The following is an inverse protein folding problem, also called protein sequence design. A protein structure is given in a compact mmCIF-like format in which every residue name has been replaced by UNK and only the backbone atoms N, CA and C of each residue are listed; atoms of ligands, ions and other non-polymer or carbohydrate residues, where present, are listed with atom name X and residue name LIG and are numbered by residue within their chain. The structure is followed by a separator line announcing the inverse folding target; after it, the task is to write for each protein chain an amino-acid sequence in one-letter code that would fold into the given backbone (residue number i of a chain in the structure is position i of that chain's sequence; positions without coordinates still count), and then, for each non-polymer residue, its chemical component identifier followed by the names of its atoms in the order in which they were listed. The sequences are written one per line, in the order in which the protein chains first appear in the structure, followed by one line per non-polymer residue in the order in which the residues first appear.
data_IF_226974444350
#
_entry.id   IF_226974444350
#
_cell.length_a   1.000
_cell.length_b   1.000
_cell.length_c   1.000
_cell.angle_alpha   90.00
_cell.angle_beta   90.00
_cell.angle_gamma   90.00
#
_symmetry.space_group_name_H-M   'P 1'
#
loop_
_entity.id
_entity.type
_entity.pdbx_description
1 polymer ?
#
# COMPACT_ATOMS: atom_id res chain seq x y z
N UNK A 1 43.19 -16.03 35.62
CA UNK A 1 41.84 -14.85 36.44
C UNK A 1 41.32 -14.34 34.96
N UNK A 2 39.72 -14.89 35.15
CA UNK A 2 39.63 -14.14 33.51
C UNK A 2 38.02 -12.86 33.81
N UNK A 3 38.27 -11.86 33.55
CA UNK A 3 37.22 -10.75 32.95
C UNK A 3 36.62 -9.98 34.26
N UNK A 4 36.12 -9.50 33.83
CA UNK A 4 35.10 -8.82 32.99
C UNK A 4 35.55 -7.74 32.35
N UNK A 5 35.16 -7.80 30.67
CA UNK A 5 35.25 -7.31 29.56
C UNK A 5 33.90 -6.23 29.77
N UNK A 6 33.69 -4.84 29.66
CA UNK A 6 32.98 -3.78 29.29
C UNK A 6 31.87 -5.02 27.84
N UNK A 7 30.44 -4.33 27.81
CA UNK A 7 28.90 -4.91 26.99
C UNK A 7 29.28 -3.97 26.09
N UNK A 8 29.41 -4.64 24.98
CA UNK A 8 28.98 -3.43 23.56
C UNK A 8 27.73 -2.96 23.81
N UNK A 9 27.75 -1.59 23.72
CA UNK A 9 26.48 -0.87 23.46
C UNK A 9 25.48 -1.72 22.60
N UNK A 10 25.01 -2.38 21.89
CA UNK A 10 24.03 -2.36 21.10
C UNK A 10 22.94 -1.70 20.46
N UNK A 11 23.08 -0.49 19.52
CA UNK A 11 22.34 0.25 18.51
C UNK A 11 22.04 -0.86 17.26
N UNK A 12 21.45 -1.28 17.71
CA UNK A 12 20.53 -1.97 16.57
C UNK A 12 19.04 -1.56 16.53
N UNK A 13 19.05 0.00 15.60
CA UNK A 13 17.39 0.37 14.99
C UNK A 13 17.16 -1.15 14.56
N UNK A 14 15.67 -0.86 14.95
CA UNK A 14 14.82 -2.26 14.60
C UNK A 14 14.13 -1.86 12.94
N UNK A 15 15.82 -2.61 12.17
CA UNK A 15 15.67 -3.23 11.18
C UNK A 15 14.58 -4.35 11.15
N UNK A 16 13.27 -4.93 10.83
CA UNK A 16 13.27 -6.05 10.98
C UNK A 16 13.65 -6.51 9.01
N UNK A 17 14.11 -7.91 10.01
CA UNK A 17 14.62 -8.56 8.40
C UNK A 17 12.99 -8.29 7.26
N UNK A 18 13.41 -8.34 6.50
CA UNK A 18 12.04 -8.09 4.46
C UNK A 18 11.37 -9.02 4.97
N UNK A 19 12.06 -10.32 5.25
CA UNK A 19 10.60 -11.60 5.14
C UNK A 19 10.19 -11.77 6.53
N UNK A 20 10.61 -10.47 7.53
CA UNK A 20 9.54 -10.47 8.79
C UNK A 20 8.40 -9.15 8.58
N UNK A 21 8.47 -8.90 7.52
CA UNK A 21 7.07 -7.45 7.42
C UNK A 21 6.10 -8.00 6.84
N UNK A 22 5.20 -7.83 6.88
CA UNK A 22 3.95 -7.39 6.48
C UNK A 22 4.10 -7.09 4.61
N UNK A 23 2.88 -8.03 3.98
CA UNK A 23 3.34 -7.51 2.62
C UNK A 23 2.30 -6.41 2.61
N UNK A 24 2.19 -5.57 1.37
CA UNK A 24 1.80 -4.60 0.53
C UNK A 24 1.61 -5.28 -0.63
N UNK A 25 0.41 -5.39 -0.75
CA UNK A 25 -0.59 -5.38 -2.73
C UNK A 25 -0.88 -4.17 -3.16
N UNK A 26 -0.80 -4.08 -4.45
CA UNK A 26 -1.33 -2.81 -4.98
C UNK A 26 -2.16 -3.98 -6.24
N UNK A 27 -3.88 -3.96 -6.06
CA UNK A 27 -4.85 -4.50 -6.37
C UNK A 27 -4.29 -5.94 -6.48
N UNK A 28 -5.31 -6.90 -7.46
CA UNK A 28 -5.29 -8.42 -7.77
C UNK A 28 -4.07 -8.78 -8.63
N UNK A 29 -3.23 -9.92 -8.43
CA UNK A 29 -1.83 -9.93 -9.94
C UNK A 29 -2.58 -9.64 -10.85
N UNK A 30 -1.35 -9.72 -11.82
CA UNK A 30 -2.09 -8.63 -13.11
C UNK A 30 -1.23 -7.74 -13.72
N UNK A 31 -2.22 -7.53 -14.77
CA UNK A 31 -1.39 -5.94 -15.63
C UNK A 31 -1.51 -4.57 -14.67
N UNK A 32 -2.92 -4.79 -14.25
CA UNK A 32 -2.65 -3.43 -13.02
C UNK A 32 -1.94 -3.26 -11.90
N UNK A 33 -1.62 -4.28 -11.20
CA UNK A 33 -0.28 -4.57 -10.02
C UNK A 33 0.73 -4.00 -10.82
N UNK A 34 1.30 -4.71 -12.26
CA UNK A 34 2.53 -4.48 -12.46
C UNK A 34 2.31 -3.03 -12.27
N UNK A 35 1.49 -2.85 -13.12
CA UNK A 35 1.85 -1.00 -13.42
C UNK A 35 1.64 -0.33 -12.07
N UNK A 36 0.97 -0.44 -11.44
CA UNK A 36 1.07 0.28 -9.85
C UNK A 36 2.51 0.32 -9.08
N UNK A 37 3.00 -1.28 -8.81
CA UNK A 37 4.64 -1.43 -8.68
C UNK A 37 5.25 -0.67 -9.47
N UNK A 38 5.41 -0.58 -10.52
CA UNK A 38 6.39 0.00 -10.95
C UNK A 38 6.17 1.38 -10.88
N UNK A 39 4.84 2.25 -10.79
CA UNK A 39 4.66 3.44 -10.55
C UNK A 39 5.49 3.48 -9.14
N UNK A 40 5.34 2.61 -7.58
CA UNK A 40 6.11 2.81 -6.32
C UNK A 40 7.53 2.79 -6.64
N UNK A 41 8.16 2.20 -7.56
CA UNK A 41 9.52 1.78 -7.22
C UNK A 41 9.81 2.85 -8.48
N UNK A 42 9.58 3.80 -9.11
CA UNK A 42 9.40 5.01 -9.82
C UNK A 42 9.74 6.13 -9.06
N UNK A 43 8.72 6.09 -8.19
CA UNK A 43 8.26 7.35 -6.95
C UNK A 43 7.24 8.17 -7.65
N UNK A 44 6.77 7.60 -9.00
CA UNK A 44 5.43 8.09 -9.43
C UNK A 44 4.09 8.08 -8.73
N UNK A 45 3.99 6.87 -8.05
CA UNK A 45 2.55 6.57 -7.19
C UNK A 45 3.67 6.33 -5.79
N UNK A 46 2.70 7.57 -4.77
CA UNK A 46 3.13 7.75 -3.18
C UNK A 46 2.05 7.86 -2.62
N UNK A 47 1.13 7.63 -3.17
CA UNK A 47 0.11 7.46 -2.20
C UNK A 47 -1.07 6.12 -2.45
N UNK A 48 -2.12 5.32 -1.73
CA UNK A 48 -3.33 4.80 -2.23
C UNK A 48 -4.86 5.25 -1.53
N UNK A 49 -5.34 4.96 -1.73
CA UNK A 49 -6.88 4.57 -1.41
C UNK A 49 -7.23 3.39 -1.01
N UNK A 50 -8.00 3.10 0.24
CA UNK A 50 -8.43 1.88 0.33
C UNK A 50 -10.06 2.71 1.15
N UNK A 51 -11.35 1.69 1.26
CA UNK A 51 -12.67 2.02 1.87
C UNK A 51 -12.51 1.52 2.79
N UNK A 52 -12.50 2.76 3.95
CA UNK A 52 -12.88 2.33 5.74
C UNK A 52 -13.86 0.72 6.08
N UNK A 53 -14.51 -0.08 5.03
CA UNK A 53 -14.93 -0.71 5.28
C UNK A 53 -14.05 -2.14 5.13
N UNK A 54 -13.28 -2.40 3.99
CA UNK A 54 -12.01 -3.40 4.23
C UNK A 54 -11.67 -3.79 5.38
N UNK A 55 -10.83 -2.56 5.92
CA UNK A 55 -10.62 -3.27 7.51
C UNK A 55 -11.07 -3.43 7.80
N UNK A 56 -12.13 -3.47 8.22
CA UNK A 56 -13.31 -3.89 9.44
C UNK A 56 -13.90 -5.23 8.77
N UNK A 57 -13.81 -5.95 7.86
CA UNK A 57 -14.18 -7.37 7.01
C UNK A 57 -12.77 -8.15 7.08
N UNK A 58 -11.61 -7.65 7.16
CA UNK A 58 -9.68 -8.08 7.47
C UNK A 58 -9.92 -8.23 8.79
N UNK A 59 -10.38 -7.88 9.73
CA UNK A 59 -10.26 -7.33 10.93
C UNK A 59 -8.66 -6.94 11.40
N UNK A 60 -8.73 -6.06 10.39
CA UNK A 60 -7.35 -5.93 10.13
C UNK A 60 -6.82 -4.20 10.71
N UNK A 61 -6.02 -3.45 11.53
CA UNK A 61 -6.39 -1.81 11.95
C UNK A 61 -5.67 -1.19 10.61
N UNK A 62 -6.22 0.25 11.17
CA UNK A 62 -5.83 0.99 10.37
C UNK A 62 -4.40 1.01 9.87
N UNK A 63 -3.38 1.36 9.01
CA UNK A 63 -2.02 1.58 9.01
C UNK A 63 -1.72 2.91 9.58
N UNK A 64 -0.59 2.29 10.28
CA UNK A 64 0.10 3.29 11.14
C UNK A 64 1.41 3.96 10.35
N UNK A 65 1.77 5.52 11.13
CA UNK A 65 2.76 6.14 10.45
C UNK A 65 3.77 5.64 10.93
N UNK A 66 4.90 4.93 9.82
CA UNK A 66 6.15 4.33 10.11
C UNK A 66 6.18 2.98 9.98
N UNK A 67 4.78 2.65 9.63
CA UNK A 67 4.68 1.05 9.35
C UNK A 67 5.48 0.97 8.07
N UNK A 68 6.12 -0.53 8.43
CA UNK A 68 7.23 -0.66 6.94
C UNK A 68 6.32 -1.76 6.30
N UNK A 69 6.38 -2.26 5.02
CA UNK A 69 5.43 -3.62 4.33
C UNK A 69 6.31 -3.86 3.14
N UNK A 70 6.79 -4.77 2.77
CA UNK A 70 7.17 -5.81 1.93
C UNK A 70 6.18 -5.10 0.18
N UNK A 71 6.65 -4.12 -0.49
CA UNK A 71 6.01 -4.34 -1.41
C UNK A 71 6.36 -6.05 -2.39
N UNK A 72 5.43 -6.41 -2.83
CA UNK A 72 5.37 -7.87 -3.63
C UNK A 72 4.97 -7.46 -5.45
N UNK A 73 5.10 -7.61 -6.12
CA UNK A 73 4.61 -7.92 -7.49
C UNK A 73 3.70 -9.11 -8.02
N UNK A 74 3.29 -9.14 -9.26
CA UNK A 74 2.86 -10.15 -9.86
C UNK A 74 3.13 -11.99 -9.41
N UNK A 75 3.97 -12.12 -9.34
CA UNK A 75 4.61 -13.54 -9.06
C UNK A 75 4.45 -13.46 -7.85
N UNK A 76 4.17 -12.72 -7.02
CA UNK A 76 4.60 -12.64 -4.98
C UNK A 76 5.98 -12.43 -4.74
N UNK A 77 6.54 -12.29 -5.78
CA UNK A 77 8.11 -11.65 -5.10
C UNK A 77 8.27 -10.40 -4.84
N UNK A 78 9.18 -10.05 -3.32
CA UNK A 78 9.69 -9.24 -2.75
C UNK A 78 10.67 -8.04 -4.05
N UNK A 79 10.42 -6.96 -4.42
CA UNK A 79 10.70 -6.07 -4.85
C UNK A 79 11.48 -4.85 -4.10
N UNK A 80 10.48 -4.09 -2.71
CA UNK A 80 10.84 -3.21 -2.15
C UNK A 80 10.52 -2.74 -0.57
N UNK A 81 10.90 -2.76 -0.09
CA UNK A 81 9.95 -2.02 1.36
C UNK A 81 9.86 -0.49 1.52
N UNK A 82 8.81 -0.56 1.48
CA UNK A 82 7.95 0.65 1.62
C UNK A 82 7.30 1.34 3.00
N UNK A 83 7.47 2.69 3.05
CA UNK A 83 6.77 3.40 4.48
C UNK A 83 5.81 4.02 4.31
N UNK A 84 4.95 3.79 5.14
CA UNK A 84 3.80 4.44 5.46
C UNK A 84 4.08 6.01 6.39
N UNK A 85 4.01 7.02 5.24
CA UNK A 85 4.40 8.15 6.13
C UNK A 85 3.33 9.25 6.35
N UNK A 86 2.19 9.11 6.51
CA UNK A 86 0.62 9.64 6.77
C UNK A 86 0.23 8.64 6.42
N UNK A 87 -1.39 9.12 7.32
CA UNK A 87 -2.95 8.52 7.63
C UNK A 87 -3.59 9.63 7.66
N UNK A 88 -4.94 9.26 7.07
CA UNK A 88 -6.17 10.36 7.01
C UNK A 88 -7.39 9.66 6.40
N UNK A 89 -8.18 9.54 7.45
CA UNK A 89 -9.49 9.33 7.39
C UNK A 89 -10.31 10.13 6.72
N UNK A 90 -10.87 10.01 5.45
CA UNK A 90 -11.89 11.49 5.20
C UNK A 90 -13.11 10.52 4.37
N UNK A 91 -13.85 11.42 3.73
CA UNK A 91 -14.89 11.14 2.76
C UNK A 91 -14.25 11.26 1.98
N UNK A 92 -15.03 10.24 0.76
CA UNK A 92 -14.41 10.10 -0.43
C UNK A 92 -14.71 11.01 -1.69
N UNK A 93 -15.48 12.33 -0.87
CA UNK A 93 -15.98 13.25 -1.58
C UNK A 93 -15.03 14.85 -1.61
N UNK A 94 -14.31 14.25 -0.42
CA UNK A 94 -13.40 15.30 0.09
C UNK A 94 -11.75 15.08 -0.25
N UNK A 95 -11.49 14.02 -0.95
CA UNK A 95 -10.31 13.85 -1.20
C UNK A 95 -10.14 14.29 -2.72
N UNK A 96 -8.73 15.52 -2.56
CA UNK A 96 -7.93 16.60 -3.06
C UNK A 96 -7.56 16.15 -4.36
N UNK A 97 -7.43 16.81 -5.13
CA UNK A 97 -6.24 16.51 -6.74
C UNK A 97 -4.95 16.22 -6.15
N UNK A 98 -4.23 16.33 -6.01
CA UNK A 98 -3.33 15.90 -5.11
C UNK A 98 -2.96 14.52 -4.87
N UNK A 99 -3.90 14.00 -4.29
CA UNK A 99 -4.03 13.07 -3.68
C UNK A 99 -3.69 11.88 -5.30
N UNK A 100 -4.89 12.36 -5.68
CA UNK A 100 -5.44 11.45 -6.99
C UNK A 100 -4.31 11.93 -8.13
N UNK A 101 -3.60 12.62 -8.04
CA UNK A 101 -2.21 12.51 -8.91
C UNK A 101 -1.28 11.42 -7.95
N UNK A 102 -0.92 12.10 -6.63
CA UNK A 102 -0.09 10.98 -6.02
C UNK A 102 -0.22 10.11 -6.54
N UNK A 103 -1.42 8.73 -6.67
CA UNK A 103 -1.62 8.03 -7.09
C UNK A 103 -0.82 7.12 -8.23
N UNK A 104 -0.29 8.16 -9.17
CA UNK A 104 0.57 7.76 -10.38
C UNK A 104 -0.29 7.16 -11.30
N UNK A 105 -1.36 6.67 -11.16
CA UNK A 105 -2.17 6.05 -12.24
C UNK A 105 -2.82 6.90 -13.63
N UNK A 106 -2.18 8.17 -13.87
CA UNK A 106 -2.31 9.29 -14.91
C UNK A 106 -3.44 9.76 -14.88
N UNK A 107 -4.08 10.15 -13.30
CA UNK A 107 -5.33 10.92 -13.40
C UNK A 107 -5.05 12.22 -12.56
N UNK A 108 -5.27 13.50 -13.95
CA UNK A 108 -5.15 14.46 -13.46
C UNK A 108 -5.99 15.69 -13.10
N UNK A 109 -7.40 14.55 -12.52
CA UNK A 109 -8.44 15.58 -12.01
C UNK A 109 -9.32 14.51 -10.80
N UNK A 110 -9.81 14.83 -10.13
CA UNK A 110 -10.14 14.46 -8.34
C UNK A 110 -12.07 13.16 -9.65
N UNK A 111 -12.29 13.64 -10.49
CA UNK A 111 -13.42 13.11 -11.22
C UNK A 111 -13.04 11.67 -12.02
N UNK A 112 -11.58 11.66 -13.15
CA UNK A 112 -10.92 10.72 -13.63
C UNK A 112 -10.96 9.55 -12.50
N UNK A 113 -10.04 9.87 -11.36
CA UNK A 113 -9.46 9.23 -10.43
C UNK A 113 -10.83 8.53 -9.71
N UNK A 114 -11.86 9.23 -9.49
CA UNK A 114 -12.90 8.92 -8.88
C UNK A 114 -14.08 7.68 -9.32
N UNK A 115 -14.02 7.92 -10.52
CA UNK A 115 -14.46 6.99 -11.47
C UNK A 115 -14.06 5.59 -11.83
N UNK A 116 -12.57 5.77 -12.10
CA UNK A 116 -12.07 4.55 -11.92
C UNK A 116 -12.03 3.73 -10.29
N UNK A 117 -11.75 4.32 -9.36
CA UNK A 117 -12.00 3.91 -8.07
C UNK A 117 -13.43 3.07 -7.61
N UNK A 118 -14.42 4.25 -8.20
CA UNK A 118 -15.77 3.74 -8.09
C UNK A 118 -16.23 2.11 -9.17
N UNK A 119 -15.44 2.17 -10.39
CA UNK A 119 -15.42 1.03 -11.19
C UNK A 119 -14.97 -0.09 -10.59
N UNK A 120 -13.63 0.07 -9.70
CA UNK A 120 -12.82 -0.85 -8.64
C UNK A 120 -13.65 -1.24 -7.78
N UNK A 121 -14.04 -0.65 -6.93
CA UNK A 121 -14.71 -0.61 -5.70
C UNK A 121 -16.19 -1.96 -6.25
N UNK A 122 -16.74 -1.34 -6.88
CA UNK A 122 -18.12 -2.17 -7.57
C UNK A 122 -17.79 -2.63 -8.18
N UNK A 123 -16.21 -3.45 -9.09
CA UNK A 123 -16.23 -5.05 -9.61
C UNK A 123 -16.99 -5.95 -9.03
N UNK A 124 -16.86 -6.97 -9.63
CA UNK A 124 -17.30 -8.31 -9.27
C UNK A 124 -16.41 -8.87 -8.20
N UNK A 125 -14.83 -8.51 -8.82
CA UNK A 125 -13.82 -9.05 -7.79
C UNK A 125 -14.15 -8.76 -6.47
N UNK A 126 -14.18 -7.60 -6.26
CA UNK A 126 -14.50 -6.35 -5.02
C UNK A 126 -15.52 -6.94 -4.40
N UNK A 127 -16.45 -7.26 -5.22
CA UNK A 127 -17.81 -7.36 -3.96
C UNK A 127 -18.23 -9.08 -3.87
N UNK A 128 -17.31 -9.75 -4.39
CA UNK A 128 -16.85 -11.01 -3.72
C UNK A 128 -15.92 -11.18 -2.88
N UNK A 129 -15.04 -10.43 -2.69
CA UNK A 129 -14.32 -10.10 -1.40
C UNK A 129 -14.54 -9.49 -0.70
N UNK A 130 -15.73 -8.57 -0.30
CA UNK A 130 -16.45 -8.15 0.79
C UNK A 130 -17.57 -8.75 0.88
N UNK A 131 -17.49 -9.77 0.42
CA UNK A 131 -18.84 -11.09 0.55
C UNK A 131 -20.72 -9.76 0.44
N UNK A 132 -20.15 -8.82 -0.18
CA UNK A 132 -21.30 -8.38 -0.50
C UNK A 132 -21.59 -7.90 -2.29
N UNK A 133 -22.68 -8.07 -2.47
CA UNK A 133 -22.91 -8.03 -4.05
C UNK A 133 -23.49 -6.28 -4.22
N UNK A 134 -23.63 -6.57 -3.29
CA UNK A 134 -24.47 -4.87 -3.69
C UNK A 134 -23.91 -3.48 -3.23
N UNK A 135 -22.53 -3.50 -2.81
CA UNK A 135 -21.60 -2.80 -2.48
C UNK A 135 -21.10 -1.84 -3.65
N UNK A 136 -21.30 -0.76 -2.75
CA UNK A 136 -21.21 0.95 -3.81
C UNK A 136 -20.82 1.75 -2.40
N UNK A 137 -20.27 3.13 -3.08
CA UNK A 137 -19.74 4.19 -2.63
C UNK A 137 -20.29 4.98 -2.89
N UNK A 138 -20.13 6.04 -2.24
CA UNK A 138 -20.90 7.65 -1.95
C UNK A 138 -20.14 8.71 -1.64
N UNK A 139 -20.78 10.17 -1.66
CA UNK A 139 -19.81 11.16 -1.27
C UNK A 139 -19.51 10.90 -0.01
N UNK A 140 -20.61 10.46 0.85
CA UNK A 140 -19.97 10.24 2.24
C UNK A 140 -19.29 9.12 2.46
N UNK A 141 -18.71 8.36 2.00
CA UNK A 141 -18.30 6.65 1.99
C UNK A 141 -16.80 7.22 2.65
N UNK A 142 -16.40 6.83 4.19
CA UNK A 142 -15.51 6.88 4.45
C UNK A 142 -14.20 5.71 3.81
N UNK A 143 -13.23 6.82 3.53
CA UNK A 143 -11.60 6.44 2.31
C UNK A 143 -10.31 6.34 3.55
N UNK A 144 -9.31 5.50 3.85
CA UNK A 144 -8.45 5.63 4.53
C UNK A 144 -7.22 6.13 2.77
N UNK A 145 -6.90 7.65 3.08
CA UNK A 145 -5.67 8.00 2.41
C UNK A 145 -4.46 7.71 3.19
N UNK A 146 -3.35 6.81 1.96
CA UNK A 146 -1.76 7.09 2.92
C UNK A 146 -0.90 7.45 1.64
N UNK A 147 0.67 8.05 2.09
CA UNK A 147 0.96 8.28 1.55
C UNK A 147 2.04 7.45 2.12
N UNK A 148 2.80 6.87 0.92
CA UNK A 148 4.00 6.23 0.75
C UNK A 148 5.22 6.87 0.65
N UNK A 149 6.13 6.05 0.83
CA UNK A 149 7.99 6.06 0.22
C UNK A 149 8.62 4.99 0.14
N UNK A 150 9.15 4.33 -1.11
CA UNK A 150 10.47 3.13 -0.90
C UNK A 150 11.04 3.76 -0.14
N UNK A 151 11.48 2.70 0.47
CA UNK A 151 12.63 2.98 1.47
C UNK A 151 14.16 2.07 1.59
N UNK A 152 13.44 0.64 0.97
CA UNK A 152 14.55 -0.15 0.52
C UNK A 152 14.41 -0.60 -0.73
N UNK A 153 14.98 -0.57 -2.18
CA UNK A 153 14.71 -1.57 -2.62
C UNK A 153 15.75 -3.06 -2.95
N UNK A 154 14.51 -3.92 -3.29
CA UNK A 154 15.12 -5.44 -2.73
C UNK A 154 15.57 -5.99 -4.26
N UNK A 155 16.77 -6.80 -4.10
CA UNK A 155 17.65 -7.53 -5.15
C UNK A 155 16.50 -8.44 -5.74
N UNK A 156 15.76 -8.11 -7.04
CA UNK A 156 14.64 -9.40 -7.62
C UNK A 156 15.69 -10.50 -7.98
N UNK A 157 15.19 -11.74 -7.54
CA UNK A 157 15.81 -12.52 -8.45
C UNK A 157 15.64 -12.74 -9.76
N UNK A 158 16.69 -12.28 -10.27
CA UNK A 158 16.78 -12.73 -12.08
C UNK A 158 16.68 -14.02 -12.19
N UNK A 159 15.41 -14.08 -13.44
CA UNK A 159 15.53 -15.80 -13.85
C UNK A 159 16.87 -15.80 -14.09
N UNK A 160 16.98 -16.97 -13.17
CA UNK A 160 18.68 -17.94 -14.28
C UNK A 160 18.68 -17.90 -15.30
N UNK A 161 19.57 -17.45 -16.28
CA UNK A 161 19.33 -17.81 -17.67
C UNK A 161 19.91 -19.03 -17.96
#
# INVERSE_FOLDING_TARGET
MTGPLDPPVGTGGDHAAPDALPVAEFAFPGPLRDRLVAAILDGSKTSTTSTLVEYGIEDEPLPEVGARQVLIDSAGQPVAVIETTAVQVVRLADVDVRHARDEGEGHDSVAGWRAAHEAFWTSPDMRGYLNDPTFSVTDDTPVVLERLRVVELLPGEQPRA
#
